data_IF_129184243696
#
_entry.id   IF_129184243696
#
_cell.length_a   1.000
_cell.length_b   1.000
_cell.length_c   1.000
_cell.angle_alpha   90.00
_cell.angle_beta   90.00
_cell.angle_gamma   90.00
#
_symmetry.space_group_name_H-M   'P 1'
#
loop_
_entity.id
_entity.type
_entity.pdbx_description
1 polymer ?
#
# COMPACT_ATOMS: atom_id res chain seq x y z
N UNK A 1 -13.98 -22.25 15.25
CA UNK A 1 -12.36 -22.25 14.92
C UNK A 1 -11.53 -22.07 15.84
N UNK A 2 -10.85 -22.89 16.65
CA UNK A 2 -9.70 -22.36 17.40
C UNK A 2 -8.58 -21.31 16.89
N UNK A 3 -8.39 -20.72 17.88
CA UNK A 3 -6.81 -19.53 17.22
C UNK A 3 -5.79 -20.74 16.86
N UNK A 4 -5.38 -21.82 17.24
CA UNK A 4 -4.73 -22.64 16.62
C UNK A 4 -4.69 -22.84 15.47
N UNK A 5 -5.98 -23.20 14.92
CA UNK A 5 -6.28 -24.00 13.79
C UNK A 5 -6.19 -23.03 12.61
N UNK A 6 -6.59 -21.42 12.90
CA UNK A 6 -6.63 -20.29 12.34
C UNK A 6 -4.88 -20.22 12.01
N UNK A 7 -4.43 -20.45 12.73
CA UNK A 7 -2.87 -19.86 12.79
C UNK A 7 -2.32 -20.91 11.78
N UNK A 8 -2.74 -22.25 12.19
CA UNK A 8 -2.20 -23.28 11.26
C UNK A 8 -2.60 -23.19 9.76
N UNK A 9 -4.12 -22.43 9.41
CA UNK A 9 -4.46 -22.15 7.78
C UNK A 9 -3.54 -21.31 7.51
N UNK A 10 -3.74 -20.20 8.12
CA UNK A 10 -2.47 -18.64 7.77
C UNK A 10 -1.43 -19.38 7.14
N UNK A 11 -0.57 -20.11 8.34
CA UNK A 11 0.55 -20.29 8.10
C UNK A 11 0.77 -21.51 6.91
N UNK A 12 -0.12 -22.61 6.76
CA UNK A 12 0.97 -23.47 6.71
C UNK A 12 0.00 -24.08 5.00
N UNK A 13 -1.59 -23.52 4.96
CA UNK A 13 -2.31 -23.63 4.44
C UNK A 13 -2.38 -22.37 3.40
N UNK A 14 -2.20 -21.32 3.74
CA UNK A 14 -2.24 -19.76 2.53
C UNK A 14 -0.77 -19.30 2.67
N UNK A 15 0.06 -19.76 3.22
CA UNK A 15 1.30 -18.48 3.06
C UNK A 15 1.50 -17.20 3.50
N UNK A 16 0.28 -17.16 4.05
CA UNK A 16 0.46 -15.24 4.49
C UNK A 16 0.97 -14.86 5.11
N UNK A 17 1.96 -15.40 6.00
CA UNK A 17 3.18 -14.61 6.43
C UNK A 17 4.72 -14.74 5.68
N UNK A 18 5.62 -13.95 6.28
CA UNK A 18 7.22 -14.12 5.25
C UNK A 18 7.38 -15.66 5.88
N UNK A 19 7.99 -16.35 4.94
CA UNK A 19 8.91 -17.75 5.56
C UNK A 19 10.05 -17.08 6.83
N UNK A 20 10.04 -17.72 7.69
CA UNK A 20 11.03 -17.74 9.05
C UNK A 20 10.74 -16.57 9.99
N UNK A 21 9.44 -16.02 9.79
CA UNK A 21 8.85 -14.96 10.80
C UNK A 21 9.07 -15.45 12.42
N UNK A 22 9.19 -14.80 13.08
CA UNK A 22 9.91 -15.52 14.87
C UNK A 22 8.33 -15.48 14.97
N UNK A 23 8.20 -17.05 15.97
CA UNK A 23 6.69 -17.36 16.47
C UNK A 23 6.29 -16.07 17.44
N UNK A 24 6.67 -15.51 18.05
CA UNK A 24 6.31 -14.94 18.81
C UNK A 24 5.90 -13.35 18.27
N UNK A 25 6.66 -13.01 17.13
CA UNK A 25 5.99 -11.80 16.45
C UNK A 25 4.85 -12.33 15.52
N UNK A 26 4.73 -13.29 15.11
CA UNK A 26 3.48 -14.03 14.74
C UNK A 26 2.41 -14.00 15.36
N UNK A 27 2.56 -14.64 16.48
CA UNK A 27 1.68 -14.71 17.57
C UNK A 27 0.91 -13.67 18.04
N UNK A 28 1.88 -12.70 17.82
CA UNK A 28 1.60 -11.28 18.61
C UNK A 28 0.58 -10.55 17.29
N UNK A 29 1.00 -10.48 16.06
CA UNK A 29 0.20 -10.14 15.14
C UNK A 29 -1.23 -10.88 15.09
N UNK A 30 -1.53 -11.90 15.13
CA UNK A 30 -2.78 -12.57 15.67
C UNK A 30 -3.59 -11.79 16.47
N UNK A 31 -3.03 -12.03 17.94
CA UNK A 31 -3.35 -11.10 18.43
C UNK A 31 -3.60 -9.75 18.22
N UNK A 32 -3.45 -9.28 17.43
CA UNK A 32 -3.58 -7.57 17.21
C UNK A 32 -4.46 -8.01 16.55
N UNK A 33 -4.54 -8.75 15.16
CA UNK A 33 -5.86 -8.92 14.29
C UNK A 33 -7.04 -9.12 14.50
N UNK A 34 -7.28 -9.71 16.25
CA UNK A 34 -8.21 -9.76 16.73
C UNK A 34 -8.83 -8.36 18.11
N UNK A 35 -7.82 -8.07 18.20
CA UNK A 35 -8.31 -6.85 19.13
C UNK A 35 -9.65 -6.37 19.16
N UNK A 36 -9.91 -6.18 17.30
CA UNK A 36 -11.46 -4.96 17.41
C UNK A 36 -12.10 -5.89 17.98
N UNK A 37 -13.26 -4.60 18.27
CA UNK A 37 -14.56 -5.35 19.54
C UNK A 37 -15.47 -5.88 18.77
N UNK A 38 -15.83 -4.93 17.68
CA UNK A 38 -17.15 -5.52 16.87
C UNK A 38 -17.04 -6.37 15.26
N UNK A 39 -15.51 -5.88 14.66
CA UNK A 39 -15.11 -6.16 13.55
C UNK A 39 -14.11 -7.34 13.55
N UNK A 40 -14.73 -8.11 12.22
CA UNK A 40 -13.45 -9.29 12.24
C UNK A 40 -12.93 -9.05 10.96
N UNK A 41 -11.64 -9.02 10.93
CA UNK A 41 -10.95 -8.53 9.77
C UNK A 41 -10.42 -10.09 9.02
N UNK A 42 -10.93 -10.70 8.48
CA UNK A 42 -10.45 -11.88 7.25
C UNK A 42 -9.26 -11.40 6.54
N UNK A 43 -8.51 -12.16 6.54
CA UNK A 43 -6.76 -11.61 5.90
C UNK A 43 -6.89 -11.82 4.86
N UNK A 44 -7.35 -13.13 4.57
CA UNK A 44 -7.70 -13.46 2.98
C UNK A 44 -8.15 -12.42 2.15
N UNK A 45 -9.58 -11.81 2.23
CA UNK A 45 -10.37 -11.00 1.67
C UNK A 45 -9.61 -10.31 1.69
N UNK A 46 -9.10 -9.65 3.09
CA UNK A 46 -8.08 -8.05 2.86
C UNK A 46 -6.93 -8.71 2.18
N UNK A 47 -6.34 -9.25 1.74
CA UNK A 47 -5.03 -9.62 1.33
C UNK A 47 -5.72 -10.02 -0.75
N UNK A 48 -7.00 -9.96 -0.89
CA UNK A 48 -7.22 -9.98 -2.44
C UNK A 48 -7.34 -8.81 -2.63
N UNK A 49 -8.28 -7.84 -1.50
CA UNK A 49 -8.25 -5.94 -2.01
C UNK A 49 -7.75 -5.44 -1.85
N UNK A 50 -6.28 -5.99 -0.35
CA UNK A 50 -5.16 -4.95 -0.88
C UNK A 50 -4.06 -5.04 -2.26
N UNK A 51 -4.07 -6.15 -2.95
CA UNK A 51 -3.07 -6.78 -3.81
C UNK A 51 -4.24 -5.77 -5.43
N UNK A 52 -5.65 -5.68 -5.47
CA UNK A 52 -6.20 -5.16 -5.88
C UNK A 52 -6.15 -3.26 -5.87
N UNK A 53 -6.15 -2.83 -4.68
CA UNK A 53 -5.75 -1.66 -4.22
C UNK A 53 -4.25 -1.15 -4.85
N UNK A 54 -3.16 -2.12 -4.46
CA UNK A 54 -1.69 -1.93 -4.97
C UNK A 54 -1.50 -1.52 -6.69
N UNK A 55 -2.27 -2.72 -7.18
CA UNK A 55 -2.53 -2.47 -8.70
C UNK A 55 -2.97 -1.68 -9.53
N UNK A 56 -3.93 -1.61 -8.82
CA UNK A 56 -4.24 0.38 -9.03
C UNK A 56 -4.02 1.57 -9.13
N UNK A 57 -3.01 1.87 -7.74
CA UNK A 57 -2.31 2.65 -7.36
C UNK A 57 -0.84 2.56 -8.01
N UNK A 58 -0.70 1.65 -8.45
CA UNK A 58 1.01 1.11 -9.07
C UNK A 58 0.43 1.51 -10.83
N UNK A 59 -0.68 1.88 -11.40
CA UNK A 59 -0.78 1.61 -12.88
C UNK A 59 -1.11 3.44 -13.01
N UNK A 60 -2.36 4.11 -11.57
CA UNK A 60 -2.53 5.37 -11.51
C UNK A 60 -1.24 6.48 -11.22
N UNK A 61 -0.37 6.30 -10.25
CA UNK A 61 0.75 6.99 -10.39
C UNK A 61 1.94 7.25 -11.29
N UNK A 62 2.17 5.95 -11.87
CA UNK A 62 3.00 5.40 -13.49
C UNK A 62 2.33 5.58 -14.48
N UNK A 63 1.29 6.57 -15.06
CA UNK A 63 0.16 6.97 -15.81
C UNK A 63 1.05 8.29 -16.48
N UNK A 64 0.64 8.75 -17.44
CA UNK A 64 1.10 10.26 -17.90
C UNK A 64 -0.24 10.92 -17.79
N UNK A 65 -1.11 10.70 -17.23
CA UNK A 65 -2.32 11.45 -16.91
C UNK A 65 -1.84 12.08 -15.35
N UNK A 66 -1.84 11.20 -14.86
CA UNK A 66 -1.46 11.22 -13.21
C UNK A 66 -0.18 12.52 -13.36
N UNK A 67 0.62 11.94 -13.97
CA UNK A 67 1.53 12.78 -14.33
C UNK A 67 1.65 14.09 -14.40
N UNK A 68 1.13 14.60 -15.81
CA UNK A 68 0.47 15.57 -15.85
C UNK A 68 -0.13 16.56 -15.10
N UNK A 69 -0.96 15.87 -14.51
CA UNK A 69 -2.25 16.20 -13.15
C UNK A 69 -1.38 16.68 -12.35
N UNK A 70 -0.36 16.16 -11.64
CA UNK A 70 0.47 16.35 -10.83
C UNK A 70 1.58 17.62 -11.10
N UNK A 71 1.88 17.53 -12.57
CA UNK A 71 2.34 18.70 -12.91
C UNK A 71 2.07 19.86 -13.10
N UNK A 72 0.56 20.01 -12.69
CA UNK A 72 -0.63 21.16 -13.32
C UNK A 72 -0.74 21.77 -14.56
N UNK A 73 -0.33 20.81 -15.15
CA UNK A 73 0.21 20.49 -16.76
C UNK A 73 -1.71 20.82 -17.09
N UNK A 74 -2.49 19.62 -16.25
CA UNK A 74 -3.57 19.48 -16.57
C UNK A 74 -4.52 19.91 -15.39
N UNK A 75 -5.61 20.51 -15.34
CA UNK A 75 -6.69 20.83 -13.97
C UNK A 75 -7.13 19.67 -13.13
N UNK A 76 -7.94 18.73 -14.51
CA UNK A 76 -8.32 17.38 -14.17
C UNK A 76 -7.83 15.79 -14.55
N UNK A 77 -7.80 15.24 -13.76
CA UNK A 77 -7.90 13.63 -13.88
C UNK A 77 -8.82 12.70 -13.35
N UNK A 78 -9.21 11.81 -14.09
CA UNK A 78 -10.48 10.65 -13.51
C UNK A 78 -9.29 10.12 -13.05
N UNK A 79 -8.01 10.11 -12.97
CA UNK A 79 -6.82 8.60 -12.85
C UNK A 79 -6.77 9.14 -10.90
N UNK A 80 -6.64 10.29 -10.91
CA UNK A 80 -6.14 11.60 -9.95
C UNK A 80 -7.73 11.56 -8.52
N UNK A 81 -8.90 11.14 -9.54
CA UNK A 81 -9.95 10.89 -8.24
C UNK A 81 -10.44 9.85 -7.98
N UNK A 82 -10.53 8.79 -8.45
CA UNK A 82 -10.29 7.39 -8.00
C UNK A 82 -9.26 7.46 -7.18
N UNK A 83 -8.19 7.80 -7.58
CA UNK A 83 -6.88 7.32 -6.37
C UNK A 83 -7.50 7.37 -5.42
N UNK A 84 -8.04 8.97 -4.94
CA UNK A 84 -8.23 9.50 -3.33
C UNK A 84 -8.90 8.75 -2.76
N UNK A 85 -9.69 7.88 -3.55
CA UNK A 85 -10.52 7.09 -2.43
C UNK A 85 -9.34 5.75 -2.00
N UNK A 86 -8.53 5.64 -2.35
CA UNK A 86 -7.65 4.46 -2.28
C UNK A 86 -6.63 4.81 -1.41
N UNK A 87 -6.18 6.07 -1.52
CA UNK A 87 -5.07 6.56 -0.33
C UNK A 87 -5.50 7.60 0.99
N UNK A 88 -4.50 7.67 1.12
CA UNK A 88 -5.35 9.00 2.52
C UNK A 88 -4.67 9.80 2.48
N UNK A 89 -5.26 11.40 2.25
CA UNK A 89 -4.63 12.54 1.47
C UNK A 89 -3.59 12.80 1.75
N UNK A 90 -3.09 12.63 2.94
CA UNK A 90 -1.34 13.20 3.06
C UNK A 90 -0.35 12.10 2.14
N UNK A 91 -1.21 10.54 2.10
CA UNK A 91 -0.09 10.23 1.43
C UNK A 91 -0.72 10.04 -0.71
N UNK A 92 -1.77 10.34 -0.82
CA UNK A 92 -1.92 11.27 -2.13
C UNK A 92 -1.01 12.28 -2.76
N UNK A 93 -0.68 13.02 -1.51
CA UNK A 93 0.11 14.27 -1.83
C UNK A 93 0.79 14.50 -2.18
N UNK A 94 1.87 13.13 -1.36
CA UNK A 94 3.35 12.55 -1.51
C UNK A 94 3.54 12.04 -2.76
N UNK A 95 2.57 10.97 -3.21
CA UNK A 95 2.41 10.54 -4.61
C UNK A 95 2.52 11.51 -5.92
N UNK A 96 1.89 12.56 -5.52
CA UNK A 96 1.42 13.69 -6.44
C UNK A 96 2.65 14.28 -6.45
N UNK A 97 3.39 14.53 -5.26
CA UNK A 97 4.52 15.85 -5.69
C UNK A 97 5.48 14.76 -5.96
N UNK A 98 6.04 13.28 -5.68
CA UNK A 98 7.09 12.61 -6.39
C UNK A 98 6.63 12.24 -8.15
N UNK A 99 5.36 12.36 -8.63
CA UNK A 99 5.14 12.10 -9.90
C UNK A 99 5.70 13.83 -10.63
N UNK A 100 4.86 14.84 -9.64
CA UNK A 100 5.50 16.01 -10.34
C UNK A 100 6.54 16.11 -10.46
N UNK A 101 7.66 16.12 -9.27
CA UNK A 101 9.06 15.86 -9.73
C UNK A 101 10.09 15.13 -10.73
N UNK A 102 9.35 14.03 -10.61
CA UNK A 102 9.67 13.28 -11.92
C UNK A 102 9.24 13.75 -13.55
N UNK A 103 8.20 14.20 -13.73
CA UNK A 103 7.92 14.82 -15.28
C UNK A 103 8.44 16.59 -15.32
N UNK A 104 8.83 17.06 -14.12
CA UNK A 104 9.46 18.81 -14.22
C UNK A 104 10.63 18.89 -14.25
N UNK A 105 11.26 18.38 -13.21
CA UNK A 105 12.89 18.37 -12.72
C UNK A 105 14.06 17.46 -13.71
N UNK A 106 12.98 15.85 -13.74
CA UNK A 106 13.99 15.00 -14.42
C UNK A 106 13.27 14.95 -16.12
N UNK A 107 12.37 15.87 -16.47
CA UNK A 107 11.65 15.61 -17.97
C UNK A 107 11.24 14.47 -18.04
N UNK A 108 10.63 13.40 -17.25
CA UNK A 108 10.64 11.97 -17.59
C UNK A 108 9.36 11.80 -17.05
N UNK A 109 9.07 10.37 -18.43
CA UNK A 109 7.74 10.06 -17.48
C UNK A 109 7.59 8.29 -17.37
N UNK A 110 6.70 7.78 -16.66
CA UNK A 110 6.98 6.34 -16.36
C UNK A 110 5.73 6.05 -16.37
N UNK A 111 5.80 5.06 -17.32
CA UNK A 111 3.73 4.09 -17.36
C UNK A 111 4.41 2.84 -17.53
N UNK A 112 3.76 2.75 -16.50
CA UNK A 112 3.53 1.04 -16.11
C UNK A 112 2.44 0.20 -16.80
N UNK A 113 3.04 -0.50 -18.33
CA UNK A 113 2.08 -1.49 -19.10
C UNK A 113 1.60 -2.45 -18.77
N UNK A 114 2.14 -3.16 -18.05
CA UNK A 114 1.84 -4.69 -17.31
C UNK A 114 2.21 -4.63 -15.73
N UNK A 115 1.59 -4.96 -15.04
CA UNK A 115 1.80 -5.72 -13.66
C UNK A 115 1.35 -7.11 -13.79
N UNK A 116 2.02 -8.15 -12.66
CA UNK A 116 1.83 -9.17 -12.07
C UNK A 116 2.36 -9.35 -10.65
N UNK A 117 1.14 -9.16 -9.54
CA UNK A 117 1.77 -9.62 -8.32
C UNK A 117 1.73 -10.94 -8.19
N UNK A 118 3.20 -11.45 -7.84
CA UNK A 118 3.86 -12.91 -7.76
C UNK A 118 3.69 -13.70 -6.23
N UNK A 119 3.49 -12.60 -5.47
CA UNK A 119 2.97 -13.18 -4.11
C UNK A 119 2.61 -11.34 -3.43
N UNK A 120 2.10 -11.94 -2.14
CA UNK A 120 1.65 -10.83 -1.07
C UNK A 120 1.36 -11.61 0.40
N UNK A 121 2.40 -11.01 1.55
CA UNK A 121 2.28 -11.54 2.33
C UNK A 121 2.10 -10.79 3.38
N UNK A 122 1.25 -10.78 4.76
CA UNK A 122 1.29 -9.65 5.83
C UNK A 122 2.16 -9.96 6.88
N UNK A 123 3.11 -8.41 6.93
CA UNK A 123 4.24 -8.40 7.21
C UNK A 123 4.35 -8.36 9.09
N UNK A 124 3.16 -7.57 9.19
CA UNK A 124 2.83 -7.13 10.40
C UNK A 124 1.25 -6.54 10.60
N UNK A 125 0.92 -6.63 11.64
CA UNK A 125 -0.73 -6.01 11.69
C UNK A 125 -0.79 -5.46 13.43
N UNK A 126 -0.91 -4.16 12.97
CA UNK A 126 -0.68 -3.40 14.56
C UNK A 126 -2.58 -3.00 14.49
N UNK A 127 -2.92 -2.95 15.51
CA UNK A 127 -3.57 -2.21 16.28
C UNK A 127 -4.16 -1.35 17.24
N UNK A 128 -3.96 -0.33 17.76
CA UNK A 128 -4.20 0.57 18.47
C UNK A 128 -5.61 1.62 18.93
N UNK A 129 -6.46 1.65 20.44
CA UNK A 129 -7.57 2.71 20.26
C UNK A 129 -6.64 4.12 20.06
N UNK A 130 -7.14 5.03 19.33
CA UNK A 130 -6.65 6.60 18.73
C UNK A 130 -7.98 7.53 19.67
N UNK A 131 -7.58 8.61 20.07
CA UNK A 131 -8.16 9.67 20.30
C UNK A 131 -8.61 10.32 18.96
N UNK A 132 -9.26 10.92 18.97
CA UNK A 132 -9.55 12.00 17.88
C UNK A 132 -8.62 13.11 17.08
N UNK A 133 -7.73 13.33 17.89
CA UNK A 133 -6.39 13.99 17.75
C UNK A 133 -5.38 12.76 17.40
N UNK A 134 -5.32 11.68 18.09
CA UNK A 134 -4.37 11.14 17.34
C UNK A 134 -4.60 10.32 16.01
N UNK A 135 -5.59 10.29 15.71
CA UNK A 135 -6.27 9.92 14.62
C UNK A 135 -6.47 10.90 13.37
N UNK A 136 -6.80 11.74 13.67
CA UNK A 136 -5.98 13.25 12.84
C UNK A 136 -4.72 13.13 12.19
N UNK A 137 -3.88 12.65 13.63
CA UNK A 137 -2.39 12.96 13.23
C UNK A 137 -1.94 11.45 12.27
N UNK A 138 -2.77 10.54 12.26
CA UNK A 138 -2.50 9.57 11.97
C UNK A 138 -2.72 9.63 10.09
N UNK A 139 -4.17 10.42 10.06
CA UNK A 139 -4.67 11.26 8.67
C UNK A 139 -3.34 12.00 7.79
N UNK A 140 -3.00 13.04 8.94
CA UNK A 140 -1.68 14.18 8.72
C UNK A 140 -0.73 13.13 8.28
N UNK A 141 -0.10 11.83 8.39
CA UNK A 141 0.29 11.13 7.98
C UNK A 141 1.85 10.53 9.24
N UNK A 142 1.22 10.97 10.02
CA UNK A 142 2.01 9.93 11.14
C UNK A 142 1.80 8.44 11.00
N UNK A 143 2.96 7.36 10.71
CA UNK A 143 2.72 6.09 10.00
C UNK A 143 2.92 5.31 11.54
N UNK A 144 3.23 5.75 12.39
CA UNK A 144 3.75 4.91 13.92
C UNK A 144 2.00 4.98 14.95
N UNK A 145 1.68 4.00 15.02
CA UNK A 145 0.82 3.81 16.17
C UNK A 145 1.33 3.76 17.54
N UNK A 146 0.75 4.54 18.48
CA UNK A 146 1.00 4.79 19.97
C UNK A 146 0.92 3.37 20.90
N UNK A 147 1.80 2.96 21.59
CA UNK A 147 2.30 1.33 22.28
C UNK A 147 1.25 1.45 23.27
N UNK A 148 0.72 2.48 24.05
CA UNK A 148 -0.68 2.37 25.02
C UNK A 148 -0.93 3.82 24.76
N UNK A 149 -2.55 2.76 25.16
CA UNK A 149 -3.45 3.58 24.79
C UNK A 149 -4.16 5.06 25.94
N UNK A 150 -4.74 6.08 25.24
CA UNK A 150 -5.35 6.85 26.15
C UNK A 150 -6.59 6.52 27.06
N UNK A 151 -6.82 6.57 28.51
CA UNK A 151 -8.63 6.37 28.58
C UNK A 151 -9.34 6.70 27.76
N UNK A 152 -9.31 8.27 27.42
CA UNK A 152 -10.24 8.59 26.60
C UNK A 152 -10.28 8.43 25.38
N UNK A 153 -9.13 7.32 24.61
CA UNK A 153 -8.90 6.98 23.14
C UNK A 153 -10.69 6.41 23.02
N UNK A 154 -11.47 6.24 21.72
CA UNK A 154 -12.90 5.93 21.80
C UNK A 154 -12.44 5.34 20.04
N UNK A 155 -11.35 5.44 19.11
CA UNK A 155 -11.60 5.06 17.77
C UNK A 155 -10.56 4.25 18.05
N UNK A 156 -11.01 2.93 17.54
CA UNK A 156 -10.49 1.88 17.48
C UNK A 156 -10.07 1.62 15.78
N UNK A 157 -8.19 1.51 15.28
CA UNK A 157 -8.03 1.96 14.36
C UNK A 157 -6.72 0.24 14.43
N UNK A 158 -6.39 0.04 12.73
CA UNK A 158 -5.72 -0.65 12.48
C UNK A 158 -4.98 -0.59 11.51
N UNK A 159 -3.85 -1.13 11.66
CA UNK A 159 -2.26 -0.94 10.61
C UNK A 159 -2.14 -2.00 10.09
N UNK A 160 -2.61 -2.49 8.58
CA UNK A 160 -1.99 -3.75 8.11
C UNK A 160 -0.50 -3.78 7.30
N UNK A 161 0.46 -4.06 7.04
CA UNK A 161 1.91 -3.90 6.65
C UNK A 161 1.88 -5.31 5.85
N UNK A 162 1.71 -4.89 4.32
CA UNK A 162 1.81 -5.91 3.68
C UNK A 162 2.91 -5.73 2.32
N UNK A 163 3.61 -7.22 2.46
CA UNK A 163 4.77 -7.17 1.64
C UNK A 163 4.60 -7.70 0.12
N UNK A 164 4.49 -6.97 -0.81
CA UNK A 164 4.02 -7.64 -2.55
C UNK A 164 5.22 -8.11 -2.97
N UNK A 165 5.85 -8.83 -3.95
CA UNK A 165 6.74 -8.99 -4.88
C UNK A 165 6.08 -9.19 -6.17
N UNK A 166 6.43 -8.02 -7.17
CA UNK A 166 5.47 -8.20 -8.43
C UNK A 166 6.68 -7.82 -9.83
N UNK A 167 6.12 -8.70 -10.82
CA UNK A 167 7.09 -8.35 -12.21
C UNK A 167 6.28 -7.12 -12.96
N UNK A 168 7.05 -6.29 -12.86
CA UNK A 168 6.47 -5.04 -14.05
C UNK A 168 7.31 -4.85 -15.25
N UNK A 169 6.19 -4.66 -16.31
CA UNK A 169 6.73 -3.93 -17.69
C UNK A 169 6.63 -2.34 -17.66
N UNK A 170 7.92 -1.41 -16.86
CA UNK A 170 7.77 -0.37 -17.18
C UNK A 170 8.59 0.54 -18.35
N UNK A 171 7.73 1.59 -19.23
CA UNK A 171 7.91 2.27 -19.91
C UNK A 171 8.41 3.70 -19.28
N UNK A 172 9.78 3.87 -19.56
CA UNK A 172 10.72 4.69 -19.05
C UNK A 172 10.46 5.40 -20.22
N UNK A 173 10.64 7.42 -20.17
CA UNK A 173 10.44 8.06 -21.50
C UNK A 173 11.16 9.21 -20.90
N UNK A 174 12.58 9.80 -21.60
CA UNK A 174 13.00 10.86 -21.38
C UNK A 174 12.45 11.85 -22.46
N UNK A 175 11.92 12.79 -22.11
CA UNK A 175 11.03 13.56 -23.04
C UNK A 175 12.11 14.20 -24.17
N UNK A 176 12.08 13.90 -25.52
CA UNK A 176 12.77 14.50 -26.39
C UNK A 176 14.11 13.72 -26.94
N UNK A 177 14.88 12.94 -25.93
CA UNK A 177 15.95 11.96 -26.02
C UNK A 177 15.52 10.42 -26.36
N UNK A 178 14.87 9.76 -25.06
CA UNK A 178 14.84 8.36 -25.91
C UNK A 178 13.91 7.70 -24.55
N UNK A 179 13.33 6.53 -25.25
CA UNK A 179 12.28 5.67 -24.52
C UNK A 179 13.12 4.50 -24.53
N UNK A 180 12.54 3.77 -23.16
CA UNK A 180 13.42 2.62 -22.62
C UNK A 180 11.94 1.89 -21.90
N UNK A 181 12.20 0.72 -22.68
CA UNK A 181 11.16 -0.46 -21.96
C UNK A 181 11.74 -1.36 -21.27
N UNK A 182 11.66 -1.82 -20.19
CA UNK A 182 12.34 -2.76 -18.91
C UNK A 182 11.15 -3.34 -18.22
N UNK A 183 11.75 -4.76 -17.94
CA UNK A 183 10.96 -5.73 -17.06
C UNK A 183 11.63 -5.63 -15.78
N UNK A 184 11.17 -5.39 -14.78
CA UNK A 184 10.98 -5.14 -13.40
C UNK A 184 10.75 -5.96 -12.50
N UNK A 185 11.34 -6.84 -11.81
CA UNK A 185 11.39 -7.57 -10.51
C UNK A 185 11.47 -6.07 -9.25
N UNK A 186 10.45 -6.22 -8.67
CA UNK A 186 10.24 -4.76 -7.57
C UNK A 186 9.61 -5.86 -6.19
N UNK A 187 10.15 -5.43 -5.28
CA UNK A 187 9.32 -5.77 -3.83
C UNK A 187 8.85 -4.52 -3.27
N UNK A 188 7.27 -4.96 -3.11
CA UNK A 188 7.04 -3.38 -2.19
C UNK A 188 6.94 -3.79 -0.75
N UNK A 189 6.53 -2.70 0.18
CA UNK A 189 6.22 -2.79 1.63
C UNK A 189 4.87 -1.40 1.54
N UNK A 190 3.83 -2.13 1.68
CA UNK A 190 2.58 -1.13 1.78
C UNK A 190 2.20 -1.26 3.43
N UNK A 191 1.81 -0.16 3.88
CA UNK A 191 0.94 0.26 5.15
C UNK A 191 -0.33 0.39 4.18
N UNK A 192 -1.07 -0.40 4.57
CA UNK A 192 -3.03 -0.71 5.07
C UNK A 192 -3.74 0.02 6.00
N UNK A 193 -4.41 1.44 6.48
CA UNK A 193 -5.16 1.62 7.22
C UNK A 193 -6.57 1.81 7.20
N UNK A 194 -7.04 1.39 8.86
CA UNK A 194 -8.72 1.62 8.37
C UNK A 194 -8.98 2.09 9.99
N UNK A 195 -10.01 2.38 10.16
CA UNK A 195 -11.02 2.52 10.98
C UNK A 195 -11.49 1.04 11.28
N UNK A 196 -11.77 0.02 12.61
CA UNK A 196 -11.73 -1.09 12.90
C UNK A 196 -12.78 -1.19 14.01
N UNK A 197 -13.57 -0.44 13.98
CA UNK A 197 -14.54 -0.14 15.72
C UNK A 197 -16.16 -0.80 14.98
N UNK A 198 -16.13 -0.78 13.94
CA UNK A 198 -17.39 -1.31 13.13
C UNK A 198 -17.14 -1.79 11.73
N UNK A 199 -18.01 -2.03 10.98
CA UNK A 199 -17.89 -2.73 9.50
C UNK A 199 -18.41 -1.96 9.24
N UNK A 200 -19.19 -0.41 9.27
CA UNK A 200 -19.48 0.63 8.84
C UNK A 200 -18.33 1.57 8.43
N UNK A 201 -17.35 1.97 9.29
CA UNK A 201 -16.95 2.39 9.26
C UNK A 201 -15.22 1.93 8.58
N UNK A 202 -15.05 0.40 8.34
CA UNK A 202 -13.76 -0.49 7.67
C UNK A 202 -14.23 0.24 6.14
N UNK A 203 -12.93 0.83 5.90
CA UNK A 203 -12.52 1.63 4.82
C UNK A 203 -11.15 1.82 5.18
N UNK A 204 -10.32 0.74 4.32
CA UNK A 204 -8.88 0.18 3.82
C UNK A 204 -8.07 1.50 3.02
N UNK A 205 -7.69 2.24 3.92
CA UNK A 205 -6.43 3.11 2.70
C UNK A 205 -4.97 3.12 2.74
N UNK A 206 -4.23 3.29 1.78
CA UNK A 206 -2.99 3.32 1.87
C UNK A 206 -2.68 4.38 2.39
N UNK A 207 -1.87 4.54 3.55
CA UNK A 207 -1.02 5.06 4.50
C UNK A 207 0.19 5.68 4.06
N UNK A 208 1.13 4.37 3.21
CA UNK A 208 2.53 4.74 3.27
C UNK A 208 3.07 3.67 2.07
N UNK A 209 3.53 3.47 1.30
CA UNK A 209 4.38 2.56 0.70
C UNK A 209 5.88 2.69 0.57
N UNK A 210 6.62 2.25 0.35
CA UNK A 210 8.02 2.00 -0.06
C UNK A 210 8.61 0.72 -0.56
N UNK A 211 9.51 1.11 -1.68
CA UNK A 211 9.78 -0.61 -2.86
C UNK A 211 11.47 -0.18 -3.08
N UNK A 212 11.59 -1.68 -3.58
CA UNK A 212 13.11 -2.05 -3.95
C UNK A 212 12.38 -2.40 -5.28
N UNK A 213 14.16 -2.07 -6.17
CA UNK A 213 13.86 -2.87 -7.59
C UNK A 213 14.76 -3.93 -7.06
N UNK A 214 14.60 -4.91 -7.41
CA UNK A 214 15.52 -6.62 -7.10
C UNK A 214 16.57 -6.79 -8.32
N UNK A 215 15.46 -6.75 -9.40
CA UNK A 215 16.30 -6.85 -10.92
C UNK A 215 15.12 -5.67 -11.44
N UNK A 216 16.12 -5.66 -12.49
CA UNK A 216 15.58 -4.90 -13.99
C UNK A 216 16.59 -5.80 -15.41
N UNK A 217 15.51 -5.73 -16.26
CA UNK A 217 16.23 -6.29 -17.60
C UNK A 217 15.66 -5.63 -18.89
N UNK A 218 16.42 -4.63 -19.40
CA UNK A 218 15.72 -3.63 -20.74
C UNK A 218 15.69 -4.54 -21.34
N UNK A 219 14.37 -4.30 -22.43
CA UNK A 219 13.65 -5.18 -23.17
C UNK A 219 13.80 -4.59 -24.56
N UNK A 220 13.64 -3.07 -24.93
CA UNK A 220 13.93 -1.85 -25.78
C UNK A 220 14.37 -0.69 -25.53
N UNK A 221 15.19 -0.20 -26.27
CA UNK A 221 15.54 1.29 -26.14
C UNK A 221 15.60 1.71 -27.49
N UNK A 222 15.20 2.84 -27.76
CA UNK A 222 14.74 4.26 -28.49
C UNK A 222 15.82 5.43 -28.75
N UNK A 223 16.56 5.84 -29.23
CA UNK A 223 16.92 6.74 -29.27
C UNK A 223 16.68 7.72 -30.29
#
# INVERSE_FOLDING_TARGET
MDNDDRMAKYEKELQMFPAGLNPASLWWTMVQLHMPAETEVELEEFLEGAKRAAQVQLKAVNSKEFAEFAAGWTTESSIAEELKDYCTPRFFDNIKHAAAGTLKDRNMTMELQEIKIEGAVVANVQYAQLTQTEYEAQMAGLTKLPWFWSQDATIEYMQVHLMTRSSETTKMTLIGQEECLALQDNTRTWTFGSKVGSLDELAWRIVDTSGENNAAKQLSRKV
#
